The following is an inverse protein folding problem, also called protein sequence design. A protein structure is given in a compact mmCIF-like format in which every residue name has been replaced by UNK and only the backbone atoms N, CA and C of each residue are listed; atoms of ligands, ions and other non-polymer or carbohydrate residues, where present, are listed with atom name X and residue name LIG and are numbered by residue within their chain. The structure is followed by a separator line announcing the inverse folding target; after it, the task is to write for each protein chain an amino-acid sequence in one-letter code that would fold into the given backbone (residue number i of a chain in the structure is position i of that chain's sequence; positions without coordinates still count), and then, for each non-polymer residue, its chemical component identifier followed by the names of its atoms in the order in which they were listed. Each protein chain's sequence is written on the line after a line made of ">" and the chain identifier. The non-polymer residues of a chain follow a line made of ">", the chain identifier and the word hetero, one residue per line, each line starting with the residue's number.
data_IF_421238303620
#
_entry.id   IF_421238303620
#
_cell.length_a   1.000
_cell.length_b   1.000
_cell.length_c   1.000
_cell.angle_alpha   90.00
_cell.angle_beta   90.00
_cell.angle_gamma   90.00
#
_symmetry.space_group_name_H-M   'P 1'
#
loop_
_entity.id
_entity.type
_entity.pdbx_description
1 polymer ?
#
# COMPACT_ATOMS: atom_id res chain seq x y z
N UNK A 1 42.95 32.79 -29.51
CA UNK A 1 42.43 31.50 -29.63
C UNK A 1 42.15 31.10 -28.24
N UNK A 2 41.24 30.24 -27.60
CA UNK A 2 41.00 30.03 -26.17
C UNK A 2 41.37 28.68 -26.16
N UNK A 3 42.05 28.89 -24.95
CA UNK A 3 42.40 27.29 -24.78
C UNK A 3 41.57 26.11 -24.04
N UNK A 4 41.06 24.82 -24.02
CA UNK A 4 40.32 24.25 -23.85
C UNK A 4 39.37 24.18 -22.28
N UNK A 5 40.81 24.73 -21.19
CA UNK A 5 40.06 24.94 -19.84
C UNK A 5 39.52 25.86 -19.72
N UNK A 6 39.72 27.20 -20.96
CA UNK A 6 39.35 28.61 -20.78
C UNK A 6 37.78 28.22 -21.22
N UNK A 7 37.62 27.92 -22.04
CA UNK A 7 36.15 27.63 -22.74
C UNK A 7 35.28 26.62 -21.99
N UNK A 8 35.86 25.49 -21.55
CA UNK A 8 34.97 24.39 -20.36
C UNK A 8 34.52 25.57 -19.33
N UNK A 9 35.47 26.37 -18.90
CA UNK A 9 35.17 27.17 -17.90
C UNK A 9 34.36 28.44 -17.89
N UNK A 10 33.91 28.84 -19.21
CA UNK A 10 33.11 29.71 -19.56
C UNK A 10 31.82 29.06 -19.88
N UNK A 11 31.89 27.92 -20.38
CA UNK A 11 30.68 26.79 -20.39
C UNK A 11 30.26 26.52 -18.84
N UNK A 12 30.41 26.22 -17.90
CA UNK A 12 30.31 25.55 -16.88
C UNK A 12 29.81 27.37 -15.81
N UNK A 13 30.12 28.42 -16.28
CA UNK A 13 29.62 29.96 -16.04
C UNK A 13 28.61 30.20 -16.31
N UNK A 14 28.40 29.62 -17.68
CA UNK A 14 27.32 30.06 -18.61
C UNK A 14 25.70 29.75 -17.83
N UNK A 15 24.87 30.76 -17.36
CA UNK A 15 24.03 30.67 -16.29
C UNK A 15 22.76 30.46 -17.59
N UNK A 16 22.74 29.26 -17.82
CA UNK A 16 21.69 29.52 -19.11
C UNK A 16 20.14 29.50 -18.29
N UNK A 17 19.23 30.43 -18.98
CA UNK A 17 17.53 30.51 -17.87
C UNK A 17 16.71 29.51 -18.72
N UNK A 18 16.46 28.45 -18.35
CA UNK A 18 15.45 27.73 -18.59
C UNK A 18 14.18 28.00 -17.73
N UNK A 19 13.12 28.13 -18.72
CA UNK A 19 11.83 28.58 -18.09
C UNK A 19 10.69 27.10 -17.81
N UNK A 20 9.90 27.21 -16.60
CA UNK A 20 9.25 26.11 -15.73
C UNK A 20 7.92 26.17 -16.53
N UNK A 21 7.88 25.17 -16.95
CA UNK A 21 6.07 24.81 -17.99
C UNK A 21 5.42 23.56 -16.81
N UNK A 22 4.28 23.51 -17.34
CA UNK A 22 3.77 22.40 -16.67
C UNK A 22 2.90 21.59 -17.75
N UNK A 23 3.16 20.28 -17.49
CA UNK A 23 2.66 19.36 -18.61
C UNK A 23 1.99 18.37 -17.76
N UNK A 24 1.28 17.37 -18.53
CA UNK A 24 0.61 16.31 -17.97
C UNK A 24 1.87 15.58 -17.46
N UNK A 25 1.87 14.49 -16.52
CA UNK A 25 2.51 13.84 -15.95
C UNK A 25 3.29 12.59 -16.74
N UNK A 26 1.93 12.31 -17.52
CA UNK A 26 2.49 11.10 -19.25
C UNK A 26 3.28 11.62 -19.79
N UNK A 27 3.45 12.98 -19.96
CA UNK A 27 4.35 13.50 -21.08
C UNK A 27 5.61 14.10 -20.21
N UNK A 28 6.27 13.84 -18.73
CA UNK A 28 7.29 14.19 -18.02
C UNK A 28 8.22 13.44 -17.89
N UNK A 29 8.16 12.36 -18.65
CA UNK A 29 9.07 11.58 -18.74
C UNK A 29 10.56 12.13 -19.34
N UNK A 30 11.91 11.55 -19.00
CA UNK A 30 13.15 12.60 -19.44
C UNK A 30 12.72 14.08 -19.11
N UNK A 31 11.99 14.58 -18.44
CA UNK A 31 11.59 15.93 -18.11
C UNK A 31 12.76 16.35 -16.46
N UNK A 32 12.92 17.91 -16.48
CA UNK A 32 13.56 17.78 -14.69
C UNK A 32 12.72 18.40 -14.20
N UNK A 33 12.35 18.06 -13.05
CA UNK A 33 11.49 18.69 -12.43
C UNK A 33 11.91 19.79 -11.63
N UNK A 34 11.40 21.26 -11.66
CA UNK A 34 11.28 22.52 -11.17
C UNK A 34 11.17 22.27 -9.59
N UNK A 35 10.43 21.93 -9.32
CA UNK A 35 9.66 21.96 -7.74
C UNK A 35 9.73 20.54 -7.25
N UNK A 36 10.08 20.49 -6.16
CA UNK A 36 9.32 19.23 -4.86
C UNK A 36 8.04 18.86 -4.97
N UNK A 37 7.80 17.80 -5.25
CA UNK A 37 6.36 17.12 -5.52
C UNK A 37 6.04 16.00 -4.50
N UNK A 38 4.91 16.59 -3.55
CA UNK A 38 4.63 15.95 -2.49
C UNK A 38 3.22 15.23 -2.58
N UNK A 39 3.13 14.06 -1.91
CA UNK A 39 2.15 12.95 -1.79
C UNK A 39 0.72 13.82 -1.17
N UNK A 40 0.06 13.72 -2.28
CA UNK A 40 -1.52 14.56 -1.49
C UNK A 40 -2.09 13.62 -0.93
N UNK A 41 -2.26 12.50 -0.74
CA UNK A 41 -2.45 11.59 -0.21
C UNK A 41 -1.61 10.28 0.73
N UNK A 42 -2.34 9.52 1.46
CA UNK A 42 -1.01 8.17 1.86
C UNK A 42 -1.96 7.23 0.83
N UNK A 43 -0.34 6.97 0.67
CA UNK A 43 -0.15 5.30 -0.25
C UNK A 43 0.61 4.23 0.30
N UNK A 44 -0.41 3.27 0.62
CA UNK A 44 -1.49 2.79 0.50
C UNK A 44 -2.71 3.97 1.16
N UNK A 45 -4.10 3.98 0.49
CA UNK A 45 -4.65 4.83 1.15
C UNK A 45 -5.80 4.18 2.48
N UNK A 46 -5.37 3.29 2.95
CA UNK A 46 -5.59 2.80 4.32
C UNK A 46 -5.07 1.37 4.16
N UNK A 47 -5.26 1.31 5.65
CA UNK A 47 -4.53 -0.53 5.84
C UNK A 47 -4.68 -1.83 4.92
N UNK A 48 -4.07 -2.40 4.05
CA UNK A 48 -4.55 -3.35 3.53
C UNK A 48 -3.85 -4.39 3.46
N UNK A 49 -4.54 -5.64 3.17
CA UNK A 49 -3.81 -6.62 3.18
C UNK A 49 -2.75 -6.98 2.47
N UNK A 50 -1.26 -7.60 3.28
CA UNK A 50 -0.22 -8.32 2.29
C UNK A 50 -0.41 -9.40 1.42
N UNK A 51 -0.98 -10.28 1.91
CA UNK A 51 -1.60 -11.45 1.19
C UNK A 51 -2.93 -11.57 0.64
N UNK A 52 -3.30 -12.86 -0.25
CA UNK A 52 -4.66 -13.29 0.17
C UNK A 52 -4.48 -14.69 1.05
N UNK A 53 -5.89 -13.93 1.74
CA UNK A 53 -6.33 -14.66 2.90
C UNK A 53 -7.78 -14.30 3.53
N UNK A 54 -7.50 -14.55 4.44
CA UNK A 54 -9.01 -13.88 5.49
C UNK A 54 -8.44 -13.30 6.91
N UNK A 55 -9.65 -11.93 6.30
CA UNK A 55 -9.32 -11.10 7.71
C UNK A 55 -10.39 -11.02 9.16
N UNK A 56 -9.44 -11.28 9.82
CA UNK A 56 -9.93 -11.88 11.42
C UNK A 56 -9.95 -10.64 12.62
N UNK A 57 -10.45 -10.40 13.61
CA UNK A 57 -9.67 -9.66 14.37
C UNK A 57 -9.09 -10.42 15.78
N UNK A 58 -7.89 -10.34 15.68
CA UNK A 58 -6.87 -11.24 16.56
C UNK A 58 -7.92 -11.34 18.19
N UNK A 59 -8.19 -10.22 18.08
CA UNK A 59 -8.58 -10.80 19.79
C UNK A 59 -9.55 -11.69 20.16
N UNK A 60 -10.13 -12.02 18.76
CA UNK A 60 -10.80 -13.12 18.99
C UNK A 60 -10.15 -14.50 19.04
N UNK A 61 -9.34 -14.79 19.03
CA UNK A 61 -7.92 -15.49 18.95
C UNK A 61 -7.56 -15.97 20.18
N UNK A 62 -7.52 -14.81 20.81
CA UNK A 62 -7.10 -15.23 22.25
C UNK A 62 -7.36 -16.19 23.19
N UNK A 63 -6.83 -16.98 23.74
CA UNK A 63 -6.87 -18.50 24.43
C UNK A 63 -7.54 -20.12 23.69
N UNK A 64 -7.33 -19.80 22.67
CA UNK A 64 -7.56 -21.13 21.53
C UNK A 64 -6.09 -21.74 21.42
N UNK A 65 -6.37 -23.27 21.17
CA UNK A 65 -5.56 -23.58 21.47
C UNK A 65 -5.51 -25.37 20.61
N UNK A 66 -4.31 -25.71 19.92
CA UNK A 66 -4.83 -26.56 19.01
C UNK A 66 -5.60 -27.75 19.14
N UNK A 67 -5.95 -28.51 20.07
CA UNK A 67 -6.82 -29.41 20.60
C UNK A 67 -8.30 -28.65 20.44
N UNK A 68 -8.72 -27.75 20.52
CA UNK A 68 -9.96 -27.35 19.85
C UNK A 68 -10.43 -25.92 19.18
N UNK A 69 -9.88 -26.19 18.04
CA UNK A 69 -9.98 -25.12 16.65
C UNK A 69 -11.57 -24.18 16.45
N UNK A 70 -11.50 -23.31 16.37
CA UNK A 70 -12.92 -22.51 16.70
C UNK A 70 -13.03 -21.86 15.37
N UNK A 71 -14.63 -22.34 15.77
CA UNK A 71 -14.88 -21.59 13.96
C UNK A 71 -15.10 -20.42 13.10
N UNK A 72 -14.52 -19.73 12.50
CA UNK A 72 -15.06 -18.57 11.85
C UNK A 72 -15.92 -18.27 11.13
N UNK A 73 -16.78 -17.46 10.96
CA UNK A 73 -17.82 -17.29 10.10
C UNK A 73 -17.17 -16.68 8.61
N UNK A 74 -17.16 -17.16 7.31
CA UNK A 74 -17.03 -16.23 6.08
C UNK A 74 -18.49 -15.18 5.94
N UNK A 75 -18.22 -13.48 6.15
CA UNK A 75 -18.96 -12.95 5.94
C UNK A 75 -19.16 -11.82 4.68
N UNK A 76 -18.26 -12.70 4.12
CA UNK A 76 -18.12 -11.70 2.77
C UNK A 76 -16.43 -12.10 2.43
N UNK A 77 -16.76 -11.09 1.18
CA UNK A 77 -15.07 -11.20 0.10
C UNK A 77 -14.60 -9.83 0.12
N UNK A 78 -13.37 -9.72 -0.45
CA UNK A 78 -12.96 -8.26 -0.20
C UNK A 78 -11.69 -8.13 -1.37
N UNK A 79 -12.16 -7.60 -2.65
CA UNK A 79 -10.97 -7.75 -3.56
C UNK A 79 -10.23 -6.34 -3.52
N UNK A 80 -9.17 -6.08 -4.18
CA UNK A 80 -8.27 -4.76 -4.30
C UNK A 80 -9.49 -3.78 -5.29
N UNK A 81 -9.28 -2.99 -4.60
CA UNK A 81 -10.02 -1.69 -5.55
C UNK A 81 -11.43 -1.45 -5.08
N UNK A 82 -12.14 -2.35 -4.27
CA UNK A 82 -13.55 -2.36 -3.41
C UNK A 82 -13.59 -1.82 -2.22
N UNK A 83 -14.64 -0.71 -2.67
CA UNK A 83 -15.07 -0.25 -0.80
C UNK A 83 -14.82 -1.77 0.30
N UNK A 84 -14.63 -1.31 1.29
CA UNK A 84 -15.36 -2.66 2.68
C UNK A 84 -16.34 -2.52 2.71
N UNK A 85 -17.01 -3.64 3.13
CA UNK A 85 -18.46 -3.62 3.38
C UNK A 85 -18.49 -3.13 4.79
N UNK A 86 -19.61 -2.08 4.76
CA UNK A 86 -19.95 -1.38 6.53
C UNK A 86 -20.75 -2.55 7.52
N UNK A 87 -20.97 -3.94 6.85
CA UNK A 87 -21.72 -5.14 8.24
C UNK A 87 -21.15 -4.27 9.28
N UNK A 88 -21.58 -4.70 10.39
CA UNK A 88 -21.40 -5.07 11.79
C UNK A 88 -20.68 -6.18 11.95
N UNK A 89 -19.25 -6.20 12.51
CA UNK A 89 -18.53 -7.49 12.69
C UNK A 89 -19.06 -8.10 13.64
N UNK A 90 -18.94 -8.78 13.76
CA UNK A 90 -19.40 -9.73 15.36
C UNK A 90 -18.38 -10.58 15.83
N UNK A 91 -18.62 -10.90 16.69
CA UNK A 91 -17.26 -11.96 17.93
C UNK A 91 -17.14 -13.46 16.45
N UNK A 92 -16.02 -13.69 16.29
CA UNK A 92 -15.43 -14.88 15.60
C UNK A 92 -16.24 -14.58 13.70
N UNK A 93 -16.46 -13.32 13.66
CA UNK A 93 -16.64 -13.63 12.09
C UNK A 93 -15.20 -13.11 11.25
N UNK A 94 -15.23 -13.52 10.23
CA UNK A 94 -14.14 -13.19 9.31
C UNK A 94 -14.73 -13.08 7.65
N UNK A 95 -13.52 -12.34 7.16
CA UNK A 95 -13.89 -11.80 5.45
C UNK A 95 -12.69 -12.09 5.48
N UNK A 96 -13.24 -12.95 4.00
CA UNK A 96 -11.80 -13.24 2.69
C UNK A 96 -11.45 -11.66 1.73
N UNK A 97 -10.18 -11.91 2.04
CA UNK A 97 -9.44 -10.74 1.48
C UNK A 97 -8.60 -10.87 0.42
N UNK A 98 -8.78 -10.35 -0.55
CA UNK A 98 -7.59 -10.37 -1.50
C UNK A 98 -6.42 -9.07 -1.30
N UNK A 99 -5.33 -9.89 -1.85
CA UNK A 99 -3.82 -8.61 -1.26
C UNK A 99 -4.04 -7.32 -2.45
N UNK A 100 -3.67 -6.22 -1.41
CA UNK A 100 -4.00 -5.08 -1.56
C UNK A 100 -5.96 -4.87 -1.77
N UNK A 101 -6.49 -5.64 -0.90
CA UNK A 101 -7.87 -5.27 -0.08
C UNK A 101 -7.54 -4.51 1.09
N UNK A 102 -8.82 -3.51 0.95
CA UNK A 102 -8.81 -2.52 2.49
C UNK A 102 -9.71 -3.33 3.27
N UNK A 103 -9.09 -3.43 4.59
CA UNK A 103 -9.33 -4.31 6.10
C UNK A 103 -10.42 -3.71 6.13
N UNK A 104 -11.88 -3.83 6.43
CA UNK A 104 -12.51 -3.61 7.07
C UNK A 104 -12.56 -3.00 8.79
N UNK A 105 -13.25 -2.27 8.98
CA UNK A 105 -13.11 -1.54 9.91
C UNK A 105 -13.86 -3.00 12.02
N UNK A 106 -13.15 -3.39 12.46
CA UNK A 106 -13.33 -4.57 13.24
C UNK A 106 -12.34 -5.82 12.78
N UNK A 107 -11.69 -5.50 11.62
CA UNK A 107 -10.75 -6.38 12.01
C UNK A 107 -9.28 -6.22 11.31
N UNK A 108 -7.73 -6.97 11.81
CA UNK A 108 -6.71 -6.47 12.33
C UNK A 108 -5.46 -6.99 11.84
N UNK A 109 -6.33 -8.31 11.44
CA UNK A 109 -4.97 -9.16 10.67
C UNK A 109 -5.66 -9.65 9.78
N UNK A 110 -4.70 -10.16 8.92
CA UNK A 110 -4.83 -11.44 8.05
C UNK A 110 -3.68 -12.52 8.16
N UNK A 111 -5.08 -13.53 8.05
CA UNK A 111 -4.11 -14.82 7.88
C UNK A 111 -4.16 -15.52 6.67
N UNK A 112 -3.14 -15.92 6.17
CA UNK A 112 -2.89 -16.19 4.81
C UNK A 112 -3.24 -17.69 4.32
N UNK A 113 -3.99 -17.62 2.96
CA UNK A 113 -4.76 -18.84 2.86
C UNK A 113 -4.31 -20.11 2.57
N UNK A 114 -3.20 -19.74 2.87
CA UNK A 114 -2.25 -21.24 2.59
C UNK A 114 -2.17 -22.10 4.03
N UNK A 115 -2.51 -21.14 5.05
CA UNK A 115 -2.48 -21.27 6.77
C UNK A 115 -4.30 -21.42 6.88
N UNK A 116 -4.74 -21.56 6.13
CA UNK A 116 -6.23 -21.36 6.36
C UNK A 116 -7.18 -23.44 6.60
N UNK A 117 -7.59 -23.85 7.58
CA UNK A 117 -8.24 -25.14 7.58
C UNK A 117 -10.01 -24.69 7.33
N UNK A 118 -10.38 -24.81 6.24
CA UNK A 118 -11.88 -25.18 5.77
C UNK A 118 -12.48 -25.87 6.70
N UNK A 119 -13.97 -25.35 7.40
CA UNK A 119 -14.78 -26.54 7.86
C UNK A 119 -15.48 -27.25 6.53
N UNK A 120 -16.03 -28.31 6.52
CA UNK A 120 -16.47 -29.32 5.27
C UNK A 120 -17.66 -28.16 4.85
N UNK A 121 -18.24 -27.65 5.37
CA UNK A 121 -19.85 -26.84 4.56
C UNK A 121 -18.88 -25.75 3.65
N UNK A 122 -17.44 -25.42 4.05
CA UNK A 122 -16.68 -24.38 3.68
C UNK A 122 -17.21 -22.34 3.57
N UNK A 123 -18.64 -22.74 4.86
CA UNK A 123 -19.25 -21.61 5.24
C UNK A 123 -17.86 -20.99 6.46
N UNK A 124 -17.20 -21.44 6.59
CA UNK A 124 -16.18 -21.48 8.06
C UNK A 124 -15.25 -21.97 7.77
N UNK A 125 -14.10 -21.12 8.31
CA UNK A 125 -12.78 -21.23 8.58
C UNK A 125 -12.57 -22.07 10.27
N UNK A 126 -11.57 -22.94 10.29
CA UNK A 126 -11.01 -22.90 11.67
C UNK A 126 -9.73 -22.98 12.28
N UNK A 127 -9.84 -22.16 13.37
CA UNK A 127 -8.69 -21.48 13.90
C UNK A 127 -8.07 -21.68 14.89
N UNK A 128 -6.91 -22.42 15.56
CA UNK A 128 -6.52 -23.49 16.72
C UNK A 128 -5.63 -23.05 17.45
N UNK A 129 -4.87 -21.63 17.26
CA UNK A 129 -3.95 -20.28 17.85
C UNK A 129 -4.41 -19.11 17.68
N UNK A 130 -3.65 -18.59 18.54
CA UNK A 130 -3.70 -16.92 18.68
C UNK A 130 -2.36 -16.40 17.80
N UNK A 131 -2.93 -15.30 16.99
CA UNK A 131 -3.16 -14.60 15.86
C UNK A 131 -2.41 -13.65 16.33
N UNK A 132 -0.94 -12.75 16.15
CA UNK A 132 -0.46 -11.59 16.65
C UNK A 132 -1.04 -10.77 15.69
N UNK A 133 -1.46 -9.40 16.21
CA UNK A 133 -2.52 -8.20 15.96
C UNK A 133 -1.57 -7.58 14.45
N UNK A 134 -1.81 -7.10 13.98
CA UNK A 134 -1.32 -6.59 12.50
C UNK A 134 -0.51 -8.04 11.55
N UNK A 135 -0.31 -9.20 12.08
CA UNK A 135 0.12 -9.68 11.07
C UNK A 135 -0.74 -10.11 9.57
N UNK A 136 0.35 -9.74 8.42
CA UNK A 136 -0.05 -9.54 7.20
C UNK A 136 -0.70 -8.13 7.04
N UNK A 137 -0.80 -7.30 7.55
CA UNK A 137 -1.18 -5.81 7.39
C UNK A 137 -0.14 -4.93 6.56
N UNK A 138 -0.62 -4.43 5.57
CA UNK A 138 0.33 -2.98 5.04
C UNK A 138 -0.37 -2.22 5.98
N UNK A 139 0.46 -0.98 6.37
CA UNK A 139 -0.13 0.29 7.09
C UNK A 139 -0.79 0.93 5.92
N UNK A 140 -1.21 2.29 6.31
CA UNK A 140 -1.92 3.38 5.39
C UNK A 140 -0.81 4.14 5.49
N UNK A 141 -0.25 4.62 4.28
CA UNK A 141 0.76 5.59 4.18
C UNK A 141 2.42 4.76 4.55
N UNK A 142 2.12 3.18 3.98
CA UNK A 142 3.81 2.87 4.33
C UNK A 142 5.05 3.01 3.32
N UNK A 143 4.31 3.18 2.06
CA UNK A 143 5.19 4.33 0.88
C UNK A 143 5.39 5.80 0.84
N UNK A 144 4.20 6.22 0.92
CA UNK A 144 4.18 7.47 1.36
C UNK A 144 3.04 7.93 1.96
N UNK A 145 3.41 9.33 2.91
CA UNK A 145 1.73 9.81 3.53
C UNK A 145 2.52 10.91 2.90
N UNK A 146 0.63 11.57 2.71
CA UNK A 146 0.19 12.93 2.80
C UNK A 146 1.43 13.87 3.63
N UNK A 147 1.26 15.10 2.21
CA UNK A 147 3.19 15.81 2.18
C UNK A 147 4.44 15.50 2.89
N UNK A 148 4.10 14.01 2.11
CA UNK A 148 6.01 13.62 2.08
C UNK A 148 6.41 14.52 0.51
N UNK A 149 7.69 14.06 0.20
CA UNK A 149 8.01 14.41 -1.11
C UNK A 149 8.26 13.12 -1.40
N UNK A 150 7.81 13.04 -2.95
CA UNK A 150 7.62 11.75 -3.83
C UNK A 150 8.99 11.79 -4.43
N UNK A 151 9.41 13.10 -5.12
CA UNK A 151 10.33 13.40 -5.51
C UNK A 151 11.11 14.73 -5.93
N UNK A 152 12.11 14.96 -5.19
CA UNK A 152 12.74 16.45 -5.15
C UNK A 152 13.20 16.50 -6.52
N UNK A 153 13.07 18.24 -6.13
CA UNK A 153 13.70 19.20 -7.01
C UNK A 153 14.91 18.67 -7.77
N UNK A 154 14.81 18.94 -9.31
CA UNK A 154 16.05 18.52 -10.18
C UNK A 154 16.19 17.08 -10.38
N UNK A 155 15.10 16.59 -10.28
CA UNK A 155 15.47 14.57 -10.37
C UNK A 155 14.88 14.51 -11.79
N UNK A 156 15.67 14.02 -13.08
CA UNK A 156 15.31 13.81 -14.26
C UNK A 156 13.49 12.37 -13.78
N UNK A 157 12.84 12.80 -14.47
CA UNK A 157 11.26 11.79 -14.30
C UNK A 157 11.61 10.63 -15.16
N UNK A 158 11.83 9.31 -13.91
CA UNK A 158 11.80 7.96 -14.53
C UNK A 158 10.77 7.45 -14.79
N UNK A 159 9.76 6.32 -15.50
CA UNK A 159 9.14 6.15 -15.71
C UNK A 159 8.50 5.14 -14.27
N UNK A 160 9.10 5.10 -13.37
CA UNK A 160 8.37 4.70 -12.07
C UNK A 160 7.91 5.72 -11.33
N UNK A 161 8.54 7.21 -11.82
CA UNK A 161 7.82 8.46 -10.77
C UNK A 161 6.35 8.95 -11.32
N UNK A 162 6.54 8.43 -12.90
CA UNK A 162 4.62 8.58 -13.67
C UNK A 162 3.92 7.65 -12.90
N UNK A 163 4.24 6.17 -12.23
CA UNK A 163 3.53 5.70 -11.81
C UNK A 163 2.93 6.43 -10.74
N UNK A 164 3.73 6.63 -9.66
CA UNK A 164 3.69 7.35 -8.53
C UNK A 164 2.82 9.23 -9.15
N UNK A 165 3.02 9.64 -9.84
CA UNK A 165 1.57 10.68 -10.29
C UNK A 165 -0.06 10.55 -10.39
N UNK A 166 -0.20 9.40 -10.23
CA UNK A 166 -1.68 8.61 -10.48
C UNK A 166 -2.14 8.48 -9.02
#
# INVERSE_FOLDING_TARGET
>A
MISYEKSKTILKKAKIKIKDETIKSINSLNRVVSTNIYSNINYPAGNNAAFDGYAINSKDTNGLKKKFPKKFKIIGSIAAGMKPFKKKIKKFDTAEIMTGGIIPKGFDTIIPIEQIIFAPNKKYILIDQKIKKFDHVRFAGSDYRKGEVVIKKNTIVQPNHILAFK
#
